data_IF_946169593813
#
_entry.id   IF_946169593813
#
_cell.length_a   1.000
_cell.length_b   1.000
_cell.length_c   1.000
_cell.angle_alpha   90.00
_cell.angle_beta   90.00
_cell.angle_gamma   90.00
#
_symmetry.space_group_name_H-M   'P 1'
#
loop_
_entity.id
_entity.type
_entity.pdbx_description
1 polymer ?
#
# COMPACT_ATOMS: atom_id res chain seq x y z
N UNK A 1 -22.16 -6.38 6.03
CA UNK A 1 -21.76 -6.47 4.55
C UNK A 1 -21.75 -7.30 3.45
N UNK A 2 -22.17 -7.27 2.16
CA UNK A 2 -22.72 -7.93 0.96
C UNK A 2 -21.31 -8.35 0.74
N UNK A 3 -21.77 -9.86 0.19
CA UNK A 3 -20.29 -10.59 -0.66
C UNK A 3 -19.89 -9.03 -1.72
N UNK A 4 -20.76 -8.70 -2.21
CA UNK A 4 -20.00 -7.65 -3.33
C UNK A 4 -19.02 -6.17 -3.13
N UNK A 5 -19.92 -6.14 -1.66
CA UNK A 5 -18.97 -4.87 -1.06
C UNK A 5 -17.52 -5.55 -0.09
N UNK A 6 -17.64 -6.92 -0.11
CA UNK A 6 -16.21 -7.28 0.59
C UNK A 6 -15.56 -7.55 -1.02
N UNK A 7 -15.67 -7.72 -2.05
CA UNK A 7 -14.96 -7.87 -3.32
C UNK A 7 -14.29 -6.65 -3.62
N UNK A 8 -15.39 -5.72 -3.53
CA UNK A 8 -14.93 -4.38 -4.06
C UNK A 8 -14.36 -3.98 -2.60
N UNK A 9 -14.28 -3.80 -1.59
CA UNK A 9 -13.04 -3.37 -0.71
C UNK A 9 -11.42 -4.11 -0.78
N UNK A 10 -11.49 -5.47 -0.91
CA UNK A 10 -10.81 -6.34 -1.17
C UNK A 10 -9.86 -5.52 -2.73
N UNK A 11 -10.52 -5.33 -3.81
CA UNK A 11 -10.15 -4.78 -4.85
C UNK A 11 -9.29 -3.21 -4.65
N UNK A 12 -10.17 -2.45 -4.22
CA UNK A 12 -9.57 -1.32 -4.41
C UNK A 12 -8.41 -0.99 -2.60
N UNK A 13 -8.08 -2.10 -1.75
CA UNK A 13 -6.90 -2.08 -1.48
C UNK A 13 -6.21 -2.53 -1.92
N UNK A 14 -5.75 -3.66 -2.77
CA UNK A 14 -4.95 -4.14 -3.70
C UNK A 14 -4.45 -2.87 -4.81
N UNK A 15 -5.25 -2.10 -5.15
CA UNK A 15 -5.23 -0.74 -6.25
C UNK A 15 -4.09 -0.23 -5.05
N UNK A 16 -4.69 0.26 -4.10
CA UNK A 16 -3.73 1.40 -2.87
C UNK A 16 -2.65 1.06 -2.59
N UNK A 17 -1.93 -0.38 -2.62
CA UNK A 17 -1.24 -1.45 -2.73
C UNK A 17 -0.17 -0.91 -3.55
N UNK A 18 -0.38 -1.38 -4.69
CA UNK A 18 0.48 -1.25 -6.07
C UNK A 18 0.65 0.63 -6.22
N UNK A 19 -0.17 1.38 -5.50
CA UNK A 19 0.21 3.18 -6.11
C UNK A 19 1.17 3.12 -5.21
N UNK A 20 0.89 2.74 -3.43
CA UNK A 20 2.09 2.81 -2.47
C UNK A 20 3.98 2.48 -3.45
N UNK A 21 3.31 0.97 -3.84
CA UNK A 21 4.81 0.00 -4.71
C UNK A 21 5.31 1.68 -5.54
N UNK A 22 4.50 2.16 -6.51
CA UNK A 22 5.12 2.76 -7.61
C UNK A 22 5.35 4.09 -6.95
N UNK A 23 5.12 4.73 -5.93
CA UNK A 23 5.63 5.78 -5.29
C UNK A 23 6.35 5.72 -4.50
N UNK A 24 6.74 4.46 -3.88
CA UNK A 24 7.76 4.10 -2.91
C UNK A 24 9.15 4.20 -4.16
N UNK A 25 9.19 3.81 -5.16
CA UNK A 25 9.91 3.09 -6.07
C UNK A 25 10.47 4.58 -6.74
N UNK A 26 9.73 5.55 -7.06
CA UNK A 26 9.96 6.95 -7.50
C UNK A 26 11.14 7.50 -6.51
N UNK A 27 10.14 7.58 -4.59
CA UNK A 27 11.25 8.09 -3.61
C UNK A 27 12.24 7.42 -3.85
N UNK A 28 12.39 6.37 -3.82
CA UNK A 28 13.88 5.84 -3.68
C UNK A 28 14.49 6.02 -4.73
N UNK A 29 14.49 6.47 -6.41
CA UNK A 29 14.94 7.00 -7.31
C UNK A 29 15.61 8.27 -6.91
N UNK A 30 14.52 9.09 -6.54
CA UNK A 30 14.86 10.48 -5.62
C UNK A 30 15.74 10.62 -4.77
N UNK A 31 15.04 10.39 -3.97
CA UNK A 31 15.60 10.60 -2.64
C UNK A 31 16.25 9.40 -1.84
N UNK A 32 16.52 8.12 -2.30
CA UNK A 32 17.25 7.05 -1.70
C UNK A 32 16.51 6.37 -0.48
N UNK A 33 16.82 4.90 -0.73
CA UNK A 33 16.53 4.41 0.48
C UNK A 33 16.00 4.61 1.86
N UNK A 34 16.75 5.67 2.37
CA UNK A 34 16.59 6.04 3.77
C UNK A 34 16.27 7.34 3.94
N UNK A 35 15.96 8.20 2.81
CA UNK A 35 14.91 9.01 3.46
C UNK A 35 13.27 8.93 3.65
N UNK A 36 12.99 9.98 4.89
CA UNK A 36 12.32 9.81 5.37
C UNK A 36 10.02 9.45 4.98
N UNK A 37 10.94 9.97 3.66
CA UNK A 37 9.29 9.38 2.60
C UNK A 37 9.56 8.17 2.25
N UNK A 38 10.31 7.94 1.94
CA UNK A 38 10.60 6.16 1.50
C UNK A 38 10.16 5.09 2.55
N UNK A 39 10.90 5.25 3.76
CA UNK A 39 10.46 4.47 4.97
C UNK A 39 9.00 4.61 5.52
N UNK A 40 8.05 6.37 5.13
CA UNK A 40 6.80 5.88 5.53
C UNK A 40 5.96 4.91 4.92
N UNK A 41 6.53 4.97 3.47
CA UNK A 41 5.76 4.34 2.17
C UNK A 41 6.11 3.12 1.97
N UNK A 42 7.26 2.38 2.88
CA UNK A 42 6.79 1.26 3.23
C UNK A 42 5.99 0.74 4.51
N UNK A 43 6.22 1.50 5.60
CA UNK A 43 5.36 1.26 6.80
C UNK A 43 3.54 1.27 6.27
N UNK A 44 3.67 2.21 5.68
CA UNK A 44 1.69 2.24 4.93
C UNK A 44 2.03 0.91 3.81
N UNK A 45 2.76 0.42 3.46
CA UNK A 45 2.32 -0.48 2.45
C UNK A 45 2.16 -2.11 3.54
N UNK A 46 3.13 -1.73 4.36
CA UNK A 46 2.77 -3.26 5.13
C UNK A 46 1.46 -2.98 5.98
N UNK A 47 1.13 -1.67 6.53
CA UNK A 47 -0.37 -1.36 7.79
C UNK A 47 -1.73 -2.05 6.26
N UNK A 48 -1.36 -1.21 4.77
CA UNK A 48 -2.62 -1.87 4.49
C UNK A 48 -3.00 -3.29 3.56
N UNK A 49 -1.09 -3.96 3.99
CA UNK A 49 -1.40 -5.24 3.61
C UNK A 49 -2.07 -5.78 4.39
N UNK A 50 -2.04 -5.48 5.98
CA UNK A 50 -2.43 -5.96 7.12
C UNK A 50 -4.28 -6.25 6.90
N UNK A 51 -4.24 -5.18 6.12
CA UNK A 51 -6.03 -5.02 5.82
C UNK A 51 -6.11 -6.51 4.98
N UNK A 52 -5.75 -6.67 4.06
CA UNK A 52 -6.03 -7.93 3.63
C UNK A 52 -6.26 -9.28 4.05
N UNK A 53 -5.33 -9.38 5.32
CA UNK A 53 -5.23 -10.54 6.51
C UNK A 53 -6.14 -10.43 7.85
N UNK A 54 -6.75 -9.13 7.64
CA UNK A 54 -7.67 -9.46 8.44
C UNK A 54 -9.23 -9.81 8.25
N UNK A 55 -9.25 -11.36 8.59
CA UNK A 55 -10.49 -12.62 8.36
C UNK A 55 -11.49 -11.89 9.08
#
# INVERSE_FOLDING_TARGET
MTEQNRKYITKEIGKLLSEIWRIKGLSEQEYGPQHPITKKLVIMHADKQALLQEK
#
